data_IF_450692869109
#
_entry.id   IF_450692869109
#
_cell.length_a   1.000
_cell.length_b   1.000
_cell.length_c   1.000
_cell.angle_alpha   90.00
_cell.angle_beta   90.00
_cell.angle_gamma   90.00
#
_symmetry.space_group_name_H-M   'P 1'
#
loop_
_entity.id
_entity.type
_entity.pdbx_description
1 polymer ?
#
# COMPACT_ATOMS: atom_id res chain seq x y z
N UNK A 1 -20.76 16.18 -13.77
CA UNK A 1 -20.31 15.97 -12.65
C UNK A 1 -21.27 17.27 -12.00
N UNK A 2 -21.88 17.13 -10.75
CA UNK A 2 -21.97 18.25 -10.34
C UNK A 2 -21.19 18.97 -9.51
N UNK A 3 -21.08 20.37 -9.66
CA UNK A 3 -19.97 21.11 -8.55
C UNK A 3 -19.91 20.98 -7.52
N UNK A 4 -21.14 20.31 -6.78
CA UNK A 4 -21.48 20.13 -5.57
C UNK A 4 -20.71 18.93 -5.13
N UNK A 5 -20.86 17.77 -5.35
CA UNK A 5 -20.05 16.59 -5.16
C UNK A 5 -18.55 16.73 -5.46
N UNK A 6 -18.31 17.34 -6.60
CA UNK A 6 -16.73 17.16 -6.67
C UNK A 6 -15.95 18.21 -5.50
N UNK A 7 -16.50 19.37 -5.04
CA UNK A 7 -16.41 19.90 -4.09
C UNK A 7 -16.01 19.22 -2.68
N UNK A 8 -17.48 18.35 -2.35
CA UNK A 8 -17.42 17.71 -1.29
C UNK A 8 -16.29 16.03 -1.10
N UNK A 9 -16.50 15.59 -2.42
CA UNK A 9 -15.69 14.61 -2.80
C UNK A 9 -13.93 15.13 -2.31
N UNK A 10 -13.44 16.50 -3.08
CA UNK A 10 -12.09 17.08 -2.78
C UNK A 10 -11.79 17.44 -0.87
N UNK A 11 -12.77 17.76 -0.79
CA UNK A 11 -12.94 17.96 0.80
C UNK A 11 -12.57 16.55 1.94
N UNK A 12 -13.13 15.55 1.03
CA UNK A 12 -12.86 14.54 2.35
C UNK A 12 -11.39 14.06 1.38
N UNK A 13 -11.03 13.99 0.14
CA UNK A 13 -10.04 13.97 -0.14
C UNK A 13 -8.80 14.55 0.86
N UNK A 14 -8.90 15.44 0.73
CA UNK A 14 -7.91 16.48 1.58
C UNK A 14 -7.77 15.97 3.33
N UNK A 15 -8.72 16.10 3.79
CA UNK A 15 -9.46 15.54 4.97
C UNK A 15 -8.37 14.40 5.36
N UNK A 16 -8.52 13.30 4.32
CA UNK A 16 -7.48 12.37 4.09
C UNK A 16 -5.92 12.05 4.32
N UNK A 17 -6.10 13.44 3.62
CA UNK A 17 -4.36 13.75 3.23
C UNK A 17 -3.71 15.01 4.81
N UNK A 18 -4.72 15.58 5.33
CA UNK A 18 -4.12 15.91 6.95
C UNK A 18 -4.41 15.08 7.63
N UNK A 19 -5.71 14.47 8.14
CA UNK A 19 -5.69 13.47 9.00
C UNK A 19 -5.51 12.16 8.79
N UNK A 20 -5.60 11.70 7.60
CA UNK A 20 -5.49 9.93 7.58
C UNK A 20 -6.63 9.01 7.97
N UNK A 21 -7.07 8.24 7.29
CA UNK A 21 -8.20 7.97 7.33
C UNK A 21 -8.39 7.22 9.30
N UNK A 22 -9.08 6.87 9.28
CA UNK A 22 -10.25 6.45 10.59
C UNK A 22 -10.06 4.76 10.78
N UNK A 23 -9.06 4.12 11.62
CA UNK A 23 -9.22 2.61 11.53
C UNK A 23 -10.27 2.42 12.93
N UNK A 24 -11.39 1.81 12.41
CA UNK A 24 -12.53 1.44 13.14
C UNK A 24 -12.31 0.14 13.63
N UNK A 25 -11.72 -0.48 13.36
CA UNK A 25 -11.61 -2.26 13.51
C UNK A 25 -10.01 -2.27 13.28
N UNK A 26 -9.34 -3.74 12.85
CA UNK A 26 -8.15 -4.29 12.65
C UNK A 26 -7.68 -3.34 11.69
N UNK A 27 -6.57 -2.89 11.97
CA UNK A 27 -5.05 -2.11 10.62
C UNK A 27 -5.01 -3.30 9.98
N UNK A 28 -4.62 -3.20 8.55
CA UNK A 28 -3.78 -3.85 7.94
C UNK A 28 -2.80 -4.21 8.08
N UNK A 29 -2.03 -2.97 9.09
CA UNK A 29 -0.71 -2.93 9.26
C UNK A 29 -0.04 -4.39 10.93
N UNK A 30 -1.99 -4.45 11.29
CA UNK A 30 -1.91 -5.32 12.80
C UNK A 30 -1.85 -6.72 12.10
N UNK A 31 -2.50 -6.81 11.13
CA UNK A 31 -2.42 -8.27 10.49
C UNK A 31 -1.32 -8.67 10.00
N UNK A 32 -0.45 -8.04 9.53
CA UNK A 32 0.64 -8.18 8.40
C UNK A 32 2.04 -8.51 9.60
N UNK A 33 1.43 -7.57 10.84
CA UNK A 33 2.45 -8.01 12.25
C UNK A 33 1.87 -9.27 12.80
N UNK A 34 0.69 -9.55 12.94
CA UNK A 34 0.33 -10.76 13.51
C UNK A 34 0.60 -12.05 12.58
N UNK A 35 0.90 -12.18 11.50
CA UNK A 35 1.06 -12.72 10.61
C UNK A 35 2.36 -13.54 10.54
N UNK A 36 3.53 -11.81 10.35
CA UNK A 36 4.93 -12.19 10.74
C UNK A 36 5.49 -12.71 11.67
N UNK A 37 4.83 -13.03 12.74
CA UNK A 37 5.16 -13.03 14.12
C UNK A 37 4.88 -14.82 13.58
N UNK A 38 3.73 -15.30 13.26
CA UNK A 38 3.82 -16.55 12.94
C UNK A 38 4.90 -17.42 11.92
N UNK A 39 4.80 -16.60 11.34
CA UNK A 39 6.16 -16.92 10.06
C UNK A 39 6.77 -16.97 10.80
N UNK A 40 7.56 -16.26 11.62
CA UNK A 40 9.04 -16.83 12.30
C UNK A 40 8.69 -17.65 13.45
N UNK A 41 7.60 -17.47 13.84
CA UNK A 41 7.19 -18.71 14.99
C UNK A 41 7.56 -20.14 13.90
N UNK A 42 6.90 -20.52 13.17
CA UNK A 42 6.93 -22.12 12.03
C UNK A 42 8.48 -21.91 11.76
N UNK A 43 9.24 -20.85 11.52
CA UNK A 43 10.46 -20.70 11.00
C UNK A 43 11.52 -21.41 12.31
N UNK A 44 11.05 -21.43 13.76
CA UNK A 44 12.03 -21.58 14.65
C UNK A 44 13.14 -23.26 14.88
N UNK A 45 12.38 -24.19 14.18
CA UNK A 45 13.07 -25.14 13.70
C UNK A 45 14.58 -25.39 12.85
N UNK A 46 14.63 -24.37 11.86
CA UNK A 46 16.01 -23.94 11.37
C UNK A 46 16.56 -23.54 11.80
N UNK A 47 16.80 -22.68 13.29
CA UNK A 47 17.52 -22.45 14.54
C UNK A 47 18.31 -23.98 14.62
N UNK A 48 17.76 -24.55 15.00
CA UNK A 48 18.87 -25.93 15.01
C UNK A 48 19.37 -26.54 14.13
N UNK A 49 19.55 -26.23 12.93
CA UNK A 49 20.45 -26.63 11.54
C UNK A 49 21.28 -24.88 11.09
N UNK A 50 22.59 -25.20 11.34
CA UNK A 50 23.57 -23.57 11.03
C UNK A 50 23.53 -23.72 9.87
N UNK A 51 23.14 -24.14 8.65
CA UNK A 51 22.56 -23.74 7.40
C UNK A 51 21.63 -23.55 7.40
N UNK A 52 20.95 -23.65 8.21
CA UNK A 52 19.28 -22.63 7.45
C UNK A 52 19.06 -21.40 8.52
N UNK A 53 19.98 -21.27 9.82
CA UNK A 53 19.65 -20.27 10.45
C UNK A 53 19.43 -19.22 9.79
N UNK A 54 19.87 -18.47 9.05
CA UNK A 54 19.82 -17.50 8.38
C UNK A 54 18.35 -17.30 7.40
N UNK A 55 17.44 -18.36 7.00
CA UNK A 55 16.07 -18.17 7.23
C UNK A 55 15.31 -17.96 7.97
N UNK A 56 15.37 -18.19 9.47
CA UNK A 56 15.13 -17.73 11.00
C UNK A 56 15.35 -16.22 11.07
N UNK A 57 16.25 -15.77 10.55
CA UNK A 57 16.79 -14.65 10.66
C UNK A 57 16.37 -13.40 10.11
N UNK A 58 16.04 -13.77 9.00
CA UNK A 58 15.04 -13.38 7.73
C UNK A 58 13.62 -13.07 8.47
N UNK A 59 13.14 -14.62 8.77
CA UNK A 59 11.49 -14.37 9.18
C UNK A 59 11.63 -13.58 10.75
N UNK A 60 12.72 -13.37 11.67
CA UNK A 60 12.68 -12.37 12.77
C UNK A 60 12.52 -10.94 12.45
N UNK A 61 13.55 -10.70 11.17
CA UNK A 61 13.53 -9.61 11.05
C UNK A 61 12.61 -8.94 10.43
N UNK A 62 12.17 -9.97 9.38
CA UNK A 62 10.63 -9.35 8.86
C UNK A 62 9.69 -8.93 9.91
N UNK A 63 9.52 -9.21 11.10
CA UNK A 63 8.24 -9.74 12.42
C UNK A 63 8.79 -8.31 12.77
N UNK A 64 9.77 -8.28 13.37
CA UNK A 64 10.47 -6.83 13.93
C UNK A 64 10.12 -5.77 13.08
N UNK A 65 10.55 -5.56 11.78
CA UNK A 65 10.12 -4.27 10.53
C UNK A 65 8.59 -4.59 10.90
N UNK A 66 7.70 -5.13 10.83
CA UNK A 66 6.58 -5.07 10.74
C UNK A 66 5.61 -4.95 11.97
N UNK A 67 6.45 -5.38 13.15
CA UNK A 67 5.54 -4.81 14.64
C UNK A 67 5.99 -3.46 15.01
N UNK A 68 7.02 -2.60 13.95
CA UNK A 68 7.37 -1.49 14.75
C UNK A 68 6.84 -0.88 13.61
N UNK A 69 6.89 -1.34 12.30
CA UNK A 69 5.60 -0.15 11.29
C UNK A 69 4.20 -0.05 12.03
N UNK A 70 3.71 -1.55 12.63
CA UNK A 70 2.75 -0.96 13.55
C UNK A 70 2.70 -0.45 14.73
N UNK A 71 3.57 -0.54 15.46
CA UNK A 71 3.58 0.51 16.38
C UNK A 71 4.10 2.12 16.46
N UNK A 72 4.72 2.32 15.28
CA UNK A 72 5.26 3.73 14.83
C UNK A 72 3.60 4.31 14.33
N UNK A 73 2.98 3.60 13.66
CA UNK A 73 1.87 4.00 13.04
C UNK A 73 0.71 3.78 13.99
N UNK A 74 0.12 3.17 14.72
CA UNK A 74 -0.61 3.35 16.10
C UNK A 74 -0.49 4.25 16.92
N UNK A 75 0.99 4.88 17.31
CA UNK A 75 1.60 6.10 17.79
C UNK A 75 1.48 7.48 17.28
N UNK A 76 1.20 7.28 15.99
CA UNK A 76 1.25 8.52 14.89
C UNK A 76 -0.27 8.67 14.64
N UNK A 77 -1.11 7.42 15.25
CA UNK A 77 -2.78 7.55 14.34
C UNK A 77 -2.36 7.70 12.70
N UNK A 78 -1.74 6.89 12.29
CA UNK A 78 -1.42 6.69 10.82
C UNK A 78 -1.84 5.05 10.43
N UNK A 79 -2.91 4.43 11.14
CA UNK A 79 -2.91 3.03 11.21
C UNK A 79 -3.97 3.17 9.27
N UNK A 80 -3.18 1.90 8.45
CA UNK A 80 -3.74 1.70 7.45
C UNK A 80 -5.09 0.83 7.17
N UNK A 81 -6.30 1.26 7.08
CA UNK A 81 -7.37 0.78 6.97
C UNK A 81 -7.69 -0.06 6.35
N UNK A 82 -8.48 -1.45 6.09
CA UNK A 82 -8.54 -2.50 4.99
C UNK A 82 -9.70 -1.34 3.98
N UNK A 83 -10.41 -0.81 4.53
CA UNK A 83 -11.19 -0.17 3.62
C UNK A 83 -11.19 1.21 4.63
N UNK A 84 -11.62 2.26 3.47
CA UNK A 84 -11.75 3.62 3.82
C UNK A 84 -13.65 3.82 3.88
N UNK A 85 -14.10 3.59 5.47
CA UNK A 85 -15.51 3.41 5.36
C UNK A 85 -16.18 4.97 5.10
N UNK A 86 -17.66 5.00 4.44
CA UNK A 86 -18.53 5.66 4.68
C UNK A 86 -18.83 6.40 5.79
N UNK A 87 -18.29 8.37 5.50
CA UNK A 87 -18.74 9.02 5.17
C UNK A 87 -16.94 9.59 4.29
N UNK A 88 -16.04 9.03 5.19
CA UNK A 88 -14.96 9.01 4.82
C UNK A 88 -13.84 8.70 3.26
N UNK A 89 -14.78 7.94 2.44
CA UNK A 89 -14.66 7.38 1.57
C UNK A 89 -14.91 8.71 -0.03
N UNK A 90 -13.50 9.09 -0.82
CA UNK A 90 -13.63 10.31 -1.18
C UNK A 90 -14.64 10.53 -2.60
N UNK A 91 -14.83 9.02 -3.34
CA UNK A 91 -15.25 9.26 -4.62
C UNK A 91 -17.07 8.59 -3.56
N UNK A 92 -17.23 8.49 -2.40
CA UNK A 92 -18.66 8.29 -2.29
C UNK A 92 -19.62 9.46 -2.69
N UNK A 93 -19.46 10.38 -2.68
CA UNK A 93 -20.03 11.65 -3.02
C UNK A 93 -20.34 12.10 -4.44
N UNK A 94 -19.62 10.92 -5.32
CA UNK A 94 -20.12 11.19 -6.54
C UNK A 94 -21.14 9.91 -7.04
N UNK A 95 -21.41 10.09 -8.75
CA UNK A 95 -22.31 9.31 -8.94
C UNK A 95 -21.51 8.24 -9.52
N UNK A 96 -22.16 6.66 -9.84
CA UNK A 96 -21.41 5.41 -10.19
C UNK A 96 -20.27 6.00 -11.44
N UNK A 97 -21.08 6.77 -12.30
CA UNK A 97 -20.50 7.33 -14.10
C UNK A 97 -19.13 8.17 -13.61
N UNK A 98 -19.42 8.81 -12.39
CA UNK A 98 -18.21 10.23 -12.61
C UNK A 98 -17.74 9.66 -11.43
N UNK A 99 -17.89 8.67 -10.93
CA UNK A 99 -16.59 7.87 -10.19
C UNK A 99 -15.74 6.92 -10.89
N UNK A 100 -16.14 6.57 -12.00
CA UNK A 100 -15.87 5.66 -13.33
C UNK A 100 -14.83 6.67 -13.92
N UNK A 101 -15.14 7.35 -14.26
CA UNK A 101 -14.53 8.82 -15.29
C UNK A 101 -13.43 9.38 -14.24
N UNK A 102 -13.61 10.30 -12.91
CA UNK A 102 -12.27 10.37 -12.03
C UNK A 102 -11.46 9.29 -12.12
N UNK A 103 -12.06 7.86 -11.68
CA UNK A 103 -10.90 6.72 -11.41
C UNK A 103 -10.21 6.42 -12.67
N UNK A 104 -10.58 6.44 -14.22
CA UNK A 104 -9.93 6.64 -15.24
C UNK A 104 -8.90 7.39 -15.15
N UNK A 105 -9.14 9.00 -15.03
CA UNK A 105 -7.93 10.10 -14.95
C UNK A 105 -7.01 9.90 -13.83
N UNK A 106 -7.46 9.79 -13.04
CA UNK A 106 -6.48 9.41 -11.42
C UNK A 106 -5.67 8.32 -12.00
N UNK A 107 -6.02 7.02 -12.84
CA UNK A 107 -5.33 6.01 -13.68
C UNK A 107 -4.57 6.82 -15.29
N UNK A 108 -4.31 7.59 -15.10
CA UNK A 108 -3.80 8.55 -16.46
C UNK A 108 -4.69 7.42 -17.52
N UNK A 109 -5.96 6.97 -17.46
CA UNK A 109 -6.33 5.98 -18.93
C UNK A 109 -7.80 7.52 -19.41
N UNK A 110 -7.50 8.15 -19.03
CA UNK A 110 -8.45 9.24 -19.57
C UNK A 110 -7.34 10.82 -19.09
N UNK A 111 -7.53 11.91 -19.78
CA UNK A 111 -7.06 13.45 -19.88
C UNK A 111 -7.99 13.76 -18.69
N UNK A 112 -7.07 14.33 -17.81
CA UNK A 112 -7.53 15.39 -17.07
C UNK A 112 -8.00 16.19 -17.02
N UNK A 113 -9.40 16.62 -16.78
CA UNK A 113 -10.45 18.28 -16.91
C UNK A 113 -9.99 19.15 -15.94
N UNK A 114 -10.35 20.65 -16.55
CA UNK A 114 -9.92 21.44 -15.56
C UNK A 114 -11.21 21.41 -14.10
N UNK A 115 -12.04 20.97 -14.03
CA UNK A 115 -12.81 20.85 -13.09
C UNK A 115 -12.44 19.84 -11.78
N UNK A 116 -11.96 18.65 -12.31
CA UNK A 116 -11.20 17.43 -11.44
C UNK A 116 -9.88 17.67 -10.91
N UNK A 117 -9.02 18.75 -11.40
CA UNK A 117 -8.16 19.07 -10.95
C UNK A 117 -7.92 18.89 -9.53
N UNK A 118 -8.42 19.49 -8.63
CA UNK A 118 -8.42 19.80 -7.01
C UNK A 118 -8.26 18.11 -6.47
N UNK A 119 -9.86 17.32 -7.04
CA UNK A 119 -9.72 15.83 -6.97
C UNK A 119 -9.07 15.20 -7.15
N UNK A 120 -8.43 15.67 -8.24
CA UNK A 120 -7.45 13.91 -8.66
C UNK A 120 -5.75 14.78 -7.97
N UNK A 121 -5.58 15.62 -7.82
CA UNK A 121 -4.59 16.20 -6.89
C UNK A 121 -4.23 15.65 -6.01
N UNK A 122 -5.27 15.69 -5.29
CA UNK A 122 -5.72 15.64 -3.52
C UNK A 122 -5.55 13.73 -3.62
N UNK A 123 -6.32 12.80 -4.19
CA UNK A 123 -6.19 11.41 -4.80
C UNK A 123 -4.67 10.98 -4.22
N UNK A 124 -3.95 12.06 -5.70
CA UNK A 124 -2.77 11.81 -5.76
C UNK A 124 -1.54 11.66 -4.90
N UNK A 125 -1.58 12.56 -3.78
CA UNK A 125 -1.56 13.37 -2.52
C UNK A 125 -1.85 11.97 -1.75
N UNK A 126 -2.97 11.72 -1.30
CA UNK A 126 -3.27 10.65 -0.52
C UNK A 126 -2.48 9.18 -0.95
N UNK A 127 -2.41 9.19 -2.16
CA UNK A 127 -1.77 7.88 -2.71
C UNK A 127 -0.56 7.76 -1.96
N UNK A 128 0.00 8.77 -2.32
CA UNK A 128 1.63 8.77 -2.17
C UNK A 128 2.04 9.09 -0.79
N UNK A 129 1.29 9.36 0.46
CA UNK A 129 1.45 9.12 1.63
C UNK A 129 0.91 7.64 2.11
N UNK A 130 -0.25 7.25 1.56
CA UNK A 130 -0.82 5.60 1.92
C UNK A 130 0.66 4.65 1.46
N UNK A 131 1.35 5.11 -0.09
CA UNK A 131 2.29 3.88 -0.21
C UNK A 131 3.34 4.21 0.70
N UNK A 132 3.59 5.37 1.30
CA UNK A 132 5.03 5.61 2.14
C UNK A 132 4.78 5.01 3.48
N UNK A 133 3.74 5.33 3.72
CA UNK A 133 3.35 4.59 5.27
C UNK A 133 2.94 2.79 4.82
N UNK A 134 2.72 2.11 4.15
CA UNK A 134 2.88 1.15 3.97
C UNK A 134 4.22 0.47 2.96
N UNK A 135 5.20 0.48 3.34
CA UNK A 135 6.71 0.80 2.46
C UNK A 135 6.76 -0.62 3.73
N UNK A 136 7.31 -0.24 5.31
CA UNK A 136 7.80 -0.51 5.45
C UNK A 136 6.82 -1.78 5.98
N UNK A 137 5.54 -1.99 6.41
CA UNK A 137 4.86 -3.00 6.04
C UNK A 137 5.33 -3.94 5.21
N UNK A 138 5.22 -3.62 3.76
CA UNK A 138 5.90 -4.70 2.61
C UNK A 138 7.16 -5.31 2.99
N UNK A 139 8.20 -4.29 3.39
CA UNK A 139 9.63 -4.59 3.13
C UNK A 139 9.89 -5.79 4.37
N UNK A 140 8.95 -5.51 5.46
CA UNK A 140 8.75 -6.58 6.87
C UNK A 140 7.79 -7.63 6.26
N UNK A 141 7.10 -7.54 5.14
CA UNK A 141 6.09 -8.54 4.70
C UNK A 141 6.95 -9.63 3.89
N UNK A 142 7.97 -8.99 3.12
CA UNK A 142 8.82 -9.46 2.39
C UNK A 142 9.95 -10.17 3.13
N UNK A 143 10.62 -9.72 3.76
CA UNK A 143 11.56 -10.71 4.46
C UNK A 143 11.13 -11.82 5.43
N UNK A 144 9.62 -11.86 6.08
CA UNK A 144 9.19 -12.80 6.82
C UNK A 144 9.00 -13.79 5.81
N UNK A 145 8.12 -13.93 4.84
CA UNK A 145 7.98 -14.70 3.92
C UNK A 145 9.58 -15.38 3.18
N UNK A 146 10.48 -14.27 2.93
CA UNK A 146 11.42 -14.85 2.33
C UNK A 146 12.12 -16.45 3.56
N UNK A 147 11.93 -15.35 4.84
CA UNK A 147 12.56 -16.40 6.10
C UNK A 147 11.61 -17.57 5.89
N UNK A 148 10.58 -17.62 6.09
CA UNK A 148 9.36 -19.04 5.98
C UNK A 148 9.74 -19.97 4.85
N UNK A 149 10.06 -19.24 3.48
CA UNK A 149 10.24 -19.91 2.68
C UNK A 149 12.09 -20.72 2.50
N UNK A 150 12.66 -19.88 2.80
CA UNK A 150 13.83 -20.92 2.71
C UNK A 150 13.59 -21.79 3.97
N UNK A 151 13.50 -21.39 5.23
CA UNK A 151 12.88 -22.38 6.36
C UNK A 151 11.98 -23.32 6.10
N UNK A 152 10.83 -23.34 5.01
CA UNK A 152 10.16 -24.37 4.84
C UNK A 152 11.11 -25.05 3.61
N UNK A 153 11.64 -24.89 2.60
CA UNK A 153 12.16 -25.42 1.59
C UNK A 153 13.50 -26.41 2.32
N UNK A 154 14.24 -25.99 3.50
CA UNK A 154 14.84 -26.52 4.15
C UNK A 154 14.68 -27.56 4.80
N UNK A 155 13.04 -27.49 5.86
CA UNK A 155 12.74 -28.40 6.39
C UNK A 155 11.89 -29.33 5.90
N UNK A 156 11.34 -28.92 5.18
CA UNK A 156 9.89 -29.94 4.52
C UNK A 156 10.08 -30.53 3.07
N UNK A 157 10.79 -29.91 2.51
CA UNK A 157 11.38 -30.85 1.29
C UNK A 157 10.22 -30.07 0.08
N UNK A 158 9.48 -28.88 0.52
CA UNK A 158 8.78 -28.30 -0.75
C UNK A 158 9.97 -27.48 -0.81
N UNK A 159 10.67 -27.88 -1.91
CA UNK A 159 11.77 -26.87 -2.99
C UNK A 159 11.47 -25.84 -3.25
N UNK A 160 12.36 -25.69 -4.30
CA UNK A 160 12.90 -24.55 -4.94
C UNK A 160 11.61 -23.65 -5.53
N UNK A 161 10.74 -24.47 -5.87
CA UNK A 161 9.22 -23.80 -6.24
C UNK A 161 8.41 -22.65 -5.38
N UNK A 162 8.71 -22.53 -3.57
CA UNK A 162 8.26 -21.65 -3.17
C UNK A 162 9.23 -20.68 -3.46
N UNK A 163 10.08 -21.05 -3.39
CA UNK A 163 11.56 -19.40 -3.24
C UNK A 163 11.27 -18.94 -5.05
N UNK A 164 11.10 -19.78 -5.35
CA UNK A 164 10.45 -18.93 -7.49
C UNK A 164 9.56 -18.43 -6.90
N UNK A 165 8.32 -19.24 -6.57
CA UNK A 165 7.01 -18.19 -6.17
C UNK A 165 7.33 -16.60 -5.38
N UNK A 166 8.15 -17.21 -4.30
CA UNK A 166 8.57 -15.46 -3.56
C UNK A 166 8.83 -14.68 -4.79
N UNK A 167 10.09 -15.01 -5.45
CA UNK A 167 10.73 -14.47 -6.29
C UNK A 167 9.73 -13.72 -7.36
N UNK A 168 8.95 -14.24 -7.94
CA UNK A 168 8.18 -14.06 -8.97
C UNK A 168 6.94 -12.85 -7.75
N UNK A 169 6.32 -13.22 -6.88
CA UNK A 169 5.61 -12.40 -6.33
C UNK A 169 6.62 -10.95 -6.39
N UNK A 170 7.94 -10.86 -5.52
CA UNK A 170 8.85 -9.88 -5.32
C UNK A 170 8.85 -8.89 -6.91
N UNK A 171 9.34 -9.68 -7.92
CA UNK A 171 9.57 -9.18 -9.16
C UNK A 171 7.78 -8.33 -9.83
N UNK A 172 6.92 -8.99 -9.46
CA UNK A 172 5.50 -8.56 -9.64
C UNK A 172 5.46 -7.73 -8.98
N UNK A 173 5.23 -7.02 -7.71
CA UNK A 173 5.31 -6.02 -6.96
C UNK A 173 6.03 -5.28 -7.24
N UNK A 174 7.34 -5.18 -7.56
CA UNK A 174 8.21 -4.21 -7.81
C UNK A 174 8.07 -3.53 -9.55
N UNK A 175 7.69 -4.29 -10.52
CA UNK A 175 7.13 -4.15 -11.70
C UNK A 175 5.97 -3.01 -11.55
N UNK A 176 4.62 -3.85 -10.70
CA UNK A 176 3.21 -3.06 -11.10
C UNK A 176 3.95 -2.15 -9.65
N UNK A 177 4.26 -1.53 -8.87
CA UNK A 177 5.00 -0.55 -8.34
C UNK A 177 5.89 0.84 -8.94
N UNK A 178 6.82 0.15 -9.89
CA UNK A 178 7.47 1.03 -11.26
C UNK A 178 6.98 1.51 -12.19
N UNK A 179 5.34 0.57 -12.57
CA UNK A 179 4.26 1.15 -13.52
C UNK A 179 3.33 1.69 -12.74
N UNK A 180 3.17 2.11 -11.28
CA UNK A 180 2.17 3.25 -10.62
C UNK A 180 2.82 4.43 -10.39
N UNK A 181 4.53 4.31 -10.65
CA UNK A 181 5.13 5.59 -10.21
C UNK A 181 5.33 6.20 -11.21
N UNK A 182 5.60 5.43 -12.92
CA UNK A 182 6.05 6.23 -13.60
C UNK A 182 4.17 7.16 -14.14
N UNK A 183 3.20 6.29 -14.00
CA UNK A 183 1.64 6.66 -14.22
C UNK A 183 1.37 8.10 -13.54
N UNK A 184 1.64 7.74 -12.04
CA UNK A 184 1.11 8.56 -11.16
C UNK A 184 2.32 10.28 -11.91
N UNK A 185 3.40 9.98 -12.07
CA UNK A 185 4.29 11.35 -12.40
C UNK A 185 3.53 11.83 -13.61
N UNK A 186 2.97 10.93 -14.64
CA UNK A 186 2.57 11.53 -16.09
C UNK A 186 1.51 12.24 -15.64
N UNK A 187 0.19 11.72 -14.95
CA UNK A 187 -1.00 12.26 -14.32
C UNK A 187 -0.39 13.59 -13.43
N UNK A 188 0.68 13.61 -12.56
CA UNK A 188 1.16 15.36 -12.38
C UNK A 188 1.48 15.97 -13.05
N UNK A 189 2.40 15.69 -14.06
CA UNK A 189 2.49 16.50 -15.39
C UNK A 189 1.67 16.95 -16.47
N UNK A 190 0.70 16.48 -16.48
CA UNK A 190 -0.70 16.80 -17.04
C UNK A 190 -1.41 17.47 -16.37
N UNK A 191 -2.00 17.57 -14.97
CA UNK A 191 -2.57 18.44 -14.02
C UNK A 191 -1.30 19.62 -13.61
N UNK A 192 -0.39 19.87 -14.00
CA UNK A 192 0.95 21.20 -13.91
C UNK A 192 0.51 21.78 -15.55
N UNK A 193 -0.23 20.99 -16.28
CA UNK A 193 -0.32 21.65 -18.17
C UNK A 193 -1.98 22.33 -17.97
N UNK A 194 -2.50 21.77 -17.02
CA UNK A 194 -4.25 22.15 -17.26
C UNK A 194 -4.23 23.17 -15.86
N UNK A 195 -3.57 22.95 -15.23
CA UNK A 195 -3.96 24.53 -13.89
C UNK A 195 -2.63 24.94 -14.75
N UNK A 196 -1.89 25.45 -15.29
CA UNK A 196 -1.08 26.53 -15.72
C UNK A 196 -1.59 27.36 -16.47
N UNK A 197 -1.87 28.90 -15.58
CA UNK A 197 -3.01 29.95 -15.95
C UNK A 197 -2.29 29.76 -17.64
N UNK A 198 -2.77 29.55 -18.51
CA UNK A 198 -3.01 30.58 -20.22
C UNK A 198 -2.50 31.96 -20.00
N UNK A 199 -1.46 32.06 -19.80
CA UNK A 199 -0.39 33.51 -19.96
C UNK A 199 -1.01 34.31 -21.07
#
# INVERSE_FOLDING_TARGET
MSPSDLVEATRRANHLVEHGPTAVVLSQQAGFAGMSILWAFISVPSVLRTDSVIWFLFALAGAVVNVTAWVRARRHRRLLPYLVEAPEQPLGALTPADRKSVTRQISGRAPVTPETVPLVRAMLAWQRRFTRASAPTLIGTGLSLVGLGGASATTFGWGWAFLVFIAVVVVFVTVATAIGVRRSRRVLAELDRVGAPVS
#
